data_IF_427692158884
#
_entry.id   IF_427692158884
#
_cell.length_a   1.000
_cell.length_b   1.000
_cell.length_c   1.000
_cell.angle_alpha   90.00
_cell.angle_beta   90.00
_cell.angle_gamma   90.00
#
_symmetry.space_group_name_H-M   'P 1'
#
loop_
_entity.id
_entity.type
_entity.pdbx_description
1 polymer ?
#
# COMPACT_ATOMS: atom_id res chain seq x y z
N UNK A 1 19.57 -5.97 -9.83
CA UNK A 1 19.05 -8.10 -9.51
C UNK A 1 18.21 -8.10 -9.82
N UNK A 2 17.73 -8.20 -11.12
CA UNK A 2 16.32 -8.13 -11.58
C UNK A 2 15.74 -10.00 -11.33
N UNK A 3 15.00 -10.33 -10.59
CA UNK A 3 14.29 -11.43 -10.97
C UNK A 3 12.76 -11.07 -10.08
N UNK A 4 11.98 -10.80 -10.86
CA UNK A 4 10.64 -10.69 -11.16
C UNK A 4 9.85 -11.30 -11.49
N UNK A 5 10.03 -12.40 -12.59
CA UNK A 5 9.63 -13.15 -13.38
C UNK A 5 8.42 -14.25 -13.13
N UNK A 6 7.13 -14.57 -13.70
CA UNK A 6 6.57 -15.06 -13.89
C UNK A 6 5.52 -16.05 -13.13
N UNK A 7 4.63 -16.34 -12.57
CA UNK A 7 3.63 -17.28 -12.53
C UNK A 7 1.90 -16.81 -12.37
N UNK A 8 1.61 -16.24 -13.85
CA UNK A 8 0.05 -16.46 -14.02
C UNK A 8 -0.37 -17.60 -14.63
N UNK A 9 -0.79 -18.75 -14.27
CA UNK A 9 -1.48 -19.62 -14.72
C UNK A 9 -2.77 -19.73 -14.32
N UNK A 10 -3.81 -19.21 -15.58
CA UNK A 10 -4.73 -19.32 -15.92
C UNK A 10 -5.81 -21.09 -15.69
N UNK A 11 -6.81 -20.54 -15.08
CA UNK A 11 -7.58 -21.63 -14.74
C UNK A 11 -8.89 -21.04 -15.42
N UNK A 12 -9.22 -21.40 -16.53
CA UNK A 12 -11.03 -21.32 -16.93
C UNK A 12 -11.17 -22.46 -17.16
N UNK A 13 -12.44 -22.47 -16.12
CA UNK A 13 -13.56 -23.72 -16.08
C UNK A 13 -14.77 -23.36 -15.94
N UNK A 14 -15.52 -22.75 -16.95
CA UNK A 14 -15.77 -23.76 -17.51
C UNK A 14 -17.39 -24.13 -16.53
N UNK A 15 -18.35 -23.45 -17.46
CA UNK A 15 -19.92 -23.49 -16.29
C UNK A 15 -20.64 -24.63 -17.16
N UNK A 16 -20.62 -25.74 -17.25
CA UNK A 16 -21.79 -26.53 -18.28
C UNK A 16 -23.22 -26.04 -17.94
N UNK A 17 -23.69 -25.97 -19.40
CA UNK A 17 -25.50 -25.63 -18.78
C UNK A 17 -26.06 -27.08 -18.93
N UNK A 18 -26.55 -28.10 -18.29
CA UNK A 18 -27.69 -28.46 -18.29
C UNK A 18 -28.55 -28.01 -17.54
N UNK A 19 -29.43 -27.92 -18.81
CA UNK A 19 -31.47 -27.70 -18.54
C UNK A 19 -32.00 -29.20 -18.36
N UNK A 20 -32.51 -29.14 -17.66
CA UNK A 20 -33.40 -30.76 -17.66
C UNK A 20 -33.99 -30.64 -15.71
N UNK A 21 -34.96 -30.08 -15.30
CA UNK A 21 -36.53 -31.13 -15.98
C UNK A 21 -37.79 -31.00 -14.87
N UNK A 22 -38.57 -30.72 -15.60
CA UNK A 22 -40.04 -30.93 -14.65
C UNK A 22 -40.34 -30.18 -13.72
N UNK A 23 -41.51 -29.27 -13.76
CA UNK A 23 -42.69 -29.10 -13.62
C UNK A 23 -43.04 -29.52 -11.36
N UNK A 24 -42.99 -28.36 -10.81
CA UNK A 24 -43.50 -28.24 -9.60
C UNK A 24 -44.33 -27.35 -9.77
N UNK A 25 -45.65 -27.39 -9.22
CA UNK A 25 -46.85 -27.47 -8.83
C UNK A 25 -46.58 -26.46 -7.28
N UNK A 26 -47.51 -25.82 -7.32
CA UNK A 26 -47.92 -24.55 -6.35
C UNK A 26 -47.62 -24.95 -5.05
N UNK A 27 -46.83 -24.20 -4.17
CA UNK A 27 -46.80 -24.21 -2.53
C UNK A 27 -46.04 -22.72 -2.30
N UNK A 28 -47.07 -21.62 -1.50
CA UNK A 28 -47.10 -20.89 -0.79
C UNK A 28 -46.14 -19.82 -1.26
N UNK A 29 -47.28 -18.36 -0.83
CA UNK A 29 -46.22 -17.43 -0.48
C UNK A 29 -45.24 -17.31 1.18
N UNK A 30 -44.01 -17.86 1.18
CA UNK A 30 -44.08 -17.35 2.77
C UNK A 30 -41.96 -17.45 2.49
N UNK A 31 -41.65 -16.48 2.80
CA UNK A 31 -40.30 -16.24 3.51
C UNK A 31 -39.17 -16.63 2.24
N UNK A 32 -39.11 -15.57 1.56
CA UNK A 32 -37.37 -15.62 0.76
C UNK A 32 -36.56 -15.16 1.56
N UNK A 33 -36.69 -14.67 2.81
CA UNK A 33 -35.72 -13.25 3.71
C UNK A 33 -34.86 -14.11 4.48
N UNK A 34 -34.87 -15.29 4.90
CA UNK A 34 -34.37 -16.26 5.58
C UNK A 34 -32.83 -16.78 4.69
N UNK A 35 -33.07 -17.18 3.70
CA UNK A 35 -32.00 -17.59 2.96
C UNK A 35 -30.77 -16.93 2.25
N UNK A 36 -31.11 -15.63 2.06
CA UNK A 36 -30.10 -14.75 1.69
C UNK A 36 -29.13 -14.25 2.57
N UNK A 37 -30.02 -14.11 3.62
CA UNK A 37 -29.44 -13.59 5.63
C UNK A 37 -28.19 -14.70 5.73
N UNK A 38 -28.66 -15.65 5.39
CA UNK A 38 -27.47 -16.92 5.73
C UNK A 38 -26.28 -17.24 4.89
N UNK A 39 -26.59 -17.05 3.43
CA UNK A 39 -25.67 -17.15 2.31
C UNK A 39 -24.82 -16.01 2.93
N UNK A 40 -25.54 -14.54 2.86
CA UNK A 40 -24.23 -13.08 3.12
C UNK A 40 -23.50 -13.70 4.50
N UNK A 41 -23.86 -14.27 5.38
CA UNK A 41 -23.03 -14.76 6.90
C UNK A 41 -22.14 -15.54 6.13
N UNK A 42 -22.37 -16.75 5.81
CA UNK A 42 -21.01 -17.49 5.19
C UNK A 42 -20.50 -17.07 4.62
N UNK A 43 -20.35 -16.37 3.60
CA UNK A 43 -19.65 -15.55 2.98
C UNK A 43 -18.72 -14.48 3.50
N UNK A 44 -19.32 -13.71 4.61
CA UNK A 44 -18.55 -13.15 5.52
C UNK A 44 -17.79 -13.52 6.38
N UNK A 45 -17.69 -14.93 7.02
CA UNK A 45 -17.04 -15.80 7.72
C UNK A 45 -15.65 -16.03 6.62
N UNK A 46 -15.62 -16.35 5.49
CA UNK A 46 -15.04 -17.41 4.82
C UNK A 46 -13.97 -15.88 4.28
N UNK A 47 -14.80 -14.58 3.83
CA UNK A 47 -13.79 -13.25 3.65
C UNK A 47 -13.03 -13.32 5.08
N UNK A 48 -13.66 -13.20 6.21
CA UNK A 48 -12.63 -13.05 7.40
C UNK A 48 -11.65 -13.78 7.75
N UNK A 49 -11.75 -14.78 7.40
CA UNK A 49 -10.47 -16.05 7.22
C UNK A 49 -9.46 -15.79 6.29
N UNK A 50 -10.15 -15.64 4.87
CA UNK A 50 -9.44 -15.18 3.78
C UNK A 50 -8.17 -13.86 4.09
N UNK A 51 -8.83 -12.61 5.18
CA UNK A 51 -8.21 -11.39 4.65
C UNK A 51 -7.73 -11.07 6.35
N UNK A 52 -7.69 -12.17 6.78
CA UNK A 52 -6.85 -12.38 8.01
C UNK A 52 -5.46 -12.39 7.99
N UNK A 53 -4.72 -13.10 7.00
CA UNK A 53 -3.52 -13.03 6.56
C UNK A 53 -3.13 -11.58 5.95
N UNK A 54 -4.02 -11.12 5.16
CA UNK A 54 -3.41 -9.62 4.48
C UNK A 54 -3.84 -8.55 5.59
N UNK A 55 -4.45 -8.70 6.64
CA UNK A 55 -5.04 -7.45 7.97
C UNK A 55 -3.09 -7.67 8.64
N UNK A 56 -2.72 -8.75 8.43
CA UNK A 56 -1.19 -8.76 9.40
C UNK A 56 -0.34 -8.56 8.71
N UNK A 57 -0.24 -9.12 7.69
CA UNK A 57 0.89 -7.77 6.72
C UNK A 57 0.58 -6.28 6.42
N UNK A 58 -0.77 -5.89 6.91
CA UNK A 58 -1.22 -4.65 6.62
C UNK A 58 -0.16 -3.76 8.11
N UNK A 59 -0.51 -4.51 8.96
CA UNK A 59 0.23 -4.02 10.49
C UNK A 59 1.68 -4.06 10.36
N UNK A 60 2.18 -5.84 9.95
CA UNK A 60 3.69 -5.25 9.72
C UNK A 60 4.01 -4.01 8.81
N UNK A 61 3.52 -4.21 7.63
CA UNK A 61 4.04 -2.86 6.66
C UNK A 61 3.69 -1.81 7.30
N UNK A 62 2.77 -1.80 8.13
CA UNK A 62 1.94 0.00 9.07
C UNK A 62 3.87 0.30 10.40
N UNK A 63 4.01 -0.79 10.34
CA UNK A 63 4.90 -0.66 11.87
C UNK A 63 6.29 -0.54 10.93
N UNK A 64 6.62 -1.25 9.61
CA UNK A 64 7.82 -0.98 9.05
C UNK A 64 8.03 0.75 8.54
N UNK A 65 6.70 0.87 7.85
CA UNK A 65 6.71 2.86 7.69
C UNK A 65 6.98 3.37 8.61
N UNK A 66 5.98 3.30 9.60
CA UNK A 66 6.62 4.02 11.06
C UNK A 66 8.15 4.38 11.52
N UNK A 67 8.58 2.86 11.16
CA UNK A 67 10.26 3.40 11.66
C UNK A 67 11.16 3.86 11.13
N UNK A 68 10.56 3.59 9.52
CA UNK A 68 11.50 4.68 8.49
C UNK A 68 10.92 5.91 8.22
N UNK A 69 10.18 6.22 8.78
CA UNK A 69 9.31 8.11 9.14
C UNK A 69 9.94 8.02 10.06
N UNK A 70 10.28 7.72 11.04
CA UNK A 70 10.89 8.20 12.54
C UNK A 70 12.87 8.06 12.40
N UNK A 71 13.35 7.44 11.27
CA UNK A 71 14.41 7.64 10.85
C UNK A 71 14.78 8.99 9.73
N UNK A 72 14.21 9.19 8.92
CA UNK A 72 13.79 10.00 7.80
C UNK A 72 13.82 11.18 8.78
N UNK A 73 12.61 11.50 9.47
CA UNK A 73 12.37 12.60 10.48
C UNK A 73 13.55 12.86 11.15
N UNK A 74 14.62 12.19 12.37
CA UNK A 74 15.93 12.43 12.85
C UNK A 74 16.96 12.77 11.61
N UNK A 75 16.86 12.03 11.12
CA UNK A 75 18.48 12.29 9.99
C UNK A 75 18.20 13.62 9.14
N UNK A 76 16.58 13.79 8.56
CA UNK A 76 16.10 15.33 8.21
C UNK A 76 16.72 16.72 9.44
N UNK A 77 16.62 16.53 10.55
CA UNK A 77 16.27 17.26 11.60
C UNK A 77 17.95 17.52 11.78
N UNK A 78 18.80 16.68 11.91
CA UNK A 78 20.12 16.66 11.96
C UNK A 78 20.93 17.15 10.45
N UNK A 79 20.30 16.95 9.38
CA UNK A 79 21.00 17.73 8.37
C UNK A 79 20.62 19.27 8.09
N UNK A 80 19.34 19.67 8.33
CA UNK A 80 18.52 20.99 9.02
C UNK A 80 19.78 21.71 10.00
N UNK A 81 20.25 20.94 10.81
CA UNK A 81 20.97 22.04 11.64
C UNK A 81 22.60 21.81 11.33
N UNK A 82 22.85 20.96 10.63
CA UNK A 82 24.27 20.82 10.16
C UNK A 82 24.33 21.83 8.55
N UNK A 83 23.28 21.86 7.74
CA UNK A 83 23.37 23.06 7.24
C UNK A 83 23.41 24.70 8.00
N UNK A 84 22.83 24.77 8.47
CA UNK A 84 22.02 26.13 9.42
C UNK A 84 23.71 26.25 10.17
N UNK A 85 24.61 25.33 10.75
CA UNK A 85 26.10 25.54 11.04
C UNK A 85 26.86 25.85 10.51
N UNK A 86 26.76 25.56 8.68
CA UNK A 86 27.84 25.44 8.11
C UNK A 86 28.07 27.13 7.64
N UNK A 87 29.91 27.61 7.64
CA UNK A 87 30.26 28.62 7.01
C UNK A 87 29.70 29.15 5.41
N UNK A 88 29.47 30.20 5.24
CA UNK A 88 28.99 30.85 3.99
C UNK A 88 29.52 30.08 2.63
N UNK A 89 30.78 29.95 3.03
CA UNK A 89 32.11 29.95 1.92
C UNK A 89 31.59 28.20 1.53
N UNK A 90 31.63 27.40 2.51
CA UNK A 90 31.35 26.20 2.50
C UNK A 90 29.91 25.76 1.82
N UNK A 91 28.97 26.39 2.18
CA UNK A 91 27.32 26.54 2.00
C UNK A 91 27.69 26.62 0.07
N UNK A 92 28.48 27.65 -0.43
CA UNK A 92 28.75 27.83 -1.71
C UNK A 92 29.37 27.09 -2.20
N UNK A 93 29.91 26.30 -1.81
CA UNK A 93 30.51 25.46 -2.83
C UNK A 93 29.87 24.07 -2.84
N UNK A 94 28.86 23.74 -1.80
CA UNK A 94 27.91 22.48 -1.91
C UNK A 94 26.54 23.07 -2.80
N UNK A 95 26.26 24.73 -3.13
CA UNK A 95 24.57 24.83 -2.83
C UNK A 95 24.21 24.42 -4.40
N UNK A 96 24.98 23.59 -5.22
CA UNK A 96 24.00 23.15 -6.53
C UNK A 96 24.24 21.49 -5.86
N UNK A 97 24.85 21.09 -4.94
CA UNK A 97 24.34 19.39 -5.09
C UNK A 97 23.43 19.57 -3.94
N UNK A 98 23.16 20.79 -2.95
CA UNK A 98 22.16 20.63 -1.61
C UNK A 98 20.66 21.06 -2.53
N UNK A 99 20.84 21.68 -4.08
CA UNK A 99 19.58 22.07 -3.95
C UNK A 99 19.07 20.75 -4.75
N UNK A 100 20.31 19.94 -5.80
CA UNK A 100 19.26 18.66 -6.41
C UNK A 100 19.37 17.34 -5.49
N UNK A 101 19.63 17.11 -4.18
CA UNK A 101 19.45 16.19 -3.64
C UNK A 101 17.69 17.00 -2.65
N UNK A 102 17.94 18.24 -2.38
CA UNK A 102 16.48 18.73 -1.98
C UNK A 102 15.52 18.10 -2.91
N UNK A 103 15.30 18.65 -4.31
CA UNK A 103 14.76 18.71 -5.42
C UNK A 103 14.49 16.97 -5.36
N UNK A 104 15.01 16.15 -5.21
CA UNK A 104 14.87 14.50 -5.55
C UNK A 104 14.26 14.16 -4.20
N UNK A 105 14.85 14.64 -2.85
CA UNK A 105 13.76 14.77 -1.43
C UNK A 105 12.21 14.90 -1.94
N UNK A 106 12.09 16.04 -2.49
CA UNK A 106 10.74 16.79 -2.65
C UNK A 106 9.99 16.07 -3.73
N UNK A 107 10.84 15.41 -4.72
CA UNK A 107 9.70 15.00 -5.67
C UNK A 107 9.62 13.16 -5.25
N UNK A 108 10.25 12.72 -4.01
CA UNK A 108 9.96 11.14 -3.68
C UNK A 108 8.61 11.69 -2.70
N UNK A 109 9.39 12.60 -1.64
CA UNK A 109 7.56 13.16 -1.23
C UNK A 109 6.65 13.17 -2.03
N UNK A 110 6.53 13.92 -2.93
CA UNK A 110 5.14 14.18 -3.72
C UNK A 110 4.71 12.53 -4.20
N UNK A 111 5.38 11.29 -4.67
CA UNK A 111 5.32 10.34 -5.18
C UNK A 111 4.74 9.62 -3.61
N UNK A 112 5.26 9.97 -2.57
CA UNK A 112 4.21 9.20 -1.34
C UNK A 112 3.37 9.86 -1.19
N UNK A 113 2.80 10.78 -1.22
CA UNK A 113 1.88 11.64 -1.17
C UNK A 113 0.53 10.77 -2.06
N UNK A 114 0.97 10.88 -4.00
CA UNK A 114 0.13 10.22 -4.50
C UNK A 114 -0.10 8.48 -4.27
N UNK A 115 0.70 8.01 -3.55
CA UNK A 115 0.80 6.65 -3.36
C UNK A 115 -0.19 6.55 -2.49
N UNK A 116 -0.13 7.63 -0.95
CA UNK A 116 -1.46 7.57 -0.18
C UNK A 116 -2.91 7.97 -0.36
N UNK A 117 -3.25 8.82 -1.59
CA UNK A 117 -4.51 9.26 -2.45
C UNK A 117 -4.91 8.23 -2.75
N UNK A 118 -3.94 7.39 -3.58
CA UNK A 118 -4.54 6.22 -4.17
C UNK A 118 -4.89 4.76 -3.14
N UNK A 119 -4.36 4.95 -2.08
CA UNK A 119 -4.40 3.75 -1.23
C UNK A 119 -5.76 4.31 -0.54
N UNK A 120 -6.09 5.50 0.01
CA UNK A 120 -6.91 5.65 0.53
C UNK A 120 -8.36 5.33 -0.48
N UNK A 121 -8.63 6.16 -1.75
CA UNK A 121 -9.44 5.63 -2.61
C UNK A 121 -10.00 3.69 -2.46
N UNK A 122 -8.25 2.76 -2.42
CA UNK A 122 -8.98 1.95 -2.62
C UNK A 122 -9.49 1.48 -1.28
N UNK A 123 -9.25 1.77 -0.39
CA UNK A 123 -9.49 1.33 1.21
C UNK A 123 -10.99 2.07 1.17
N UNK A 124 -11.72 2.72 0.28
CA UNK A 124 -13.23 3.03 0.48
C UNK A 124 -13.81 1.92 -0.59
N UNK A 125 -13.22 1.41 -1.88
CA UNK A 125 -13.77 0.30 -2.38
C UNK A 125 -13.68 -0.62 -1.46
N UNK A 126 -12.46 -1.22 -0.77
CA UNK A 126 -12.36 -2.06 0.03
C UNK A 126 -14.41 -2.21 1.10
N UNK A 127 -14.40 -0.52 1.74
CA UNK A 127 -15.44 -0.76 2.52
C UNK A 127 -16.90 -0.74 1.12
N UNK A 128 -16.78 -0.32 0.16
CA UNK A 128 -18.07 -0.62 -0.59
C UNK A 128 -18.01 -2.36 -1.01
N UNK A 129 -16.85 -2.68 -1.53
CA UNK A 129 -17.18 -4.37 -1.59
C UNK A 129 -18.00 -5.07 -0.46
N UNK A 130 -17.62 -5.09 0.82
CA UNK A 130 -18.03 -5.34 1.49
C UNK A 130 -19.29 -5.21 1.81
N UNK A 131 -19.85 -4.09 1.70
CA UNK A 131 -21.44 -3.66 1.95
C UNK A 131 -21.92 -4.52 0.73
N UNK A 132 -21.47 -4.34 -0.06
CA UNK A 132 -22.28 -5.23 -1.58
C UNK A 132 -21.69 -6.77 -1.60
N UNK A 133 -21.09 -7.13 -0.80
CA UNK A 133 -21.39 -8.90 -0.05
C UNK A 133 -19.95 -9.36 -1.45
N UNK A 134 -19.13 -9.00 -2.05
CA UNK A 134 -18.29 -9.01 -3.16
C UNK A 134 -17.02 -9.25 -2.33
N UNK A 135 -16.69 -10.41 -2.04
CA UNK A 135 -15.49 -10.94 -1.68
C UNK A 135 -14.38 -10.87 -2.23
N UNK A 136 -14.71 -10.97 -3.44
CA UNK A 136 -13.20 -10.80 -4.58
C UNK A 136 -12.65 -9.94 -4.68
N UNK A 137 -13.69 -9.26 -5.31
CA UNK A 137 -13.16 -7.15 -5.00
C UNK A 137 -12.67 -6.76 -4.39
N UNK A 138 -13.07 -7.15 -2.83
CA UNK A 138 -12.85 -6.66 -1.72
C UNK A 138 -11.19 -7.18 -1.38
N UNK A 139 -10.98 -8.48 -1.68
CA UNK A 139 -9.97 -9.06 -1.18
C UNK A 139 -8.59 -8.28 -2.78
N UNK A 140 -9.40 -8.66 -4.18
CA UNK A 140 -8.19 -7.98 -4.85
C UNK A 140 -8.00 -6.44 -4.44
N UNK A 141 -8.47 -6.14 -3.97
CA UNK A 141 -8.55 -4.31 -3.46
C UNK A 141 -7.80 -4.42 -2.25
N UNK A 142 -7.44 -5.09 -1.09
CA UNK A 142 -6.59 -5.56 -0.16
C UNK A 142 -5.64 -6.05 -0.53
N UNK A 143 -5.24 -6.77 -1.61
CA UNK A 143 -4.21 -7.27 -1.84
C UNK A 143 -3.27 -6.22 -2.84
N UNK A 144 -4.07 -4.69 -3.48
CA UNK A 144 -3.32 -3.82 -3.88
C UNK A 144 -2.77 -2.61 -2.87
N UNK A 145 -3.75 -2.51 -2.00
CA UNK A 145 -3.52 -1.71 -0.35
C UNK A 145 -1.62 -2.00 -0.39
N UNK A 146 -1.88 -3.65 -0.05
CA UNK A 146 -0.39 -4.33 0.28
C UNK A 146 0.52 -3.52 -0.94
N UNK A 147 0.08 -3.87 -1.74
CA UNK A 147 1.79 -3.56 -2.75
C UNK A 147 1.58 -2.19 -3.05
N UNK A 148 0.80 -1.04 -2.84
CA UNK A 148 0.95 0.13 -2.68
C UNK A 148 1.51 0.63 -1.19
N UNK A 149 1.43 -0.32 0.03
CA UNK A 149 2.04 0.34 1.25
C UNK A 149 3.75 -0.03 1.06
N UNK A 150 3.97 -1.21 0.25
CA UNK A 150 5.06 -1.67 -0.07
C UNK A 150 5.83 -0.69 -0.70
N UNK A 151 5.33 -0.26 -2.01
CA UNK A 151 6.10 0.75 -2.84
C UNK A 151 6.16 2.11 -2.14
N UNK A 152 5.36 2.11 -1.08
CA UNK A 152 5.73 3.79 0.53
C UNK A 152 6.72 3.27 0.81
N UNK A 153 6.80 1.68 1.12
CA UNK A 153 7.83 1.00 2.11
C UNK A 153 9.37 1.81 0.82
N UNK A 154 9.52 1.60 0.06
CA UNK A 154 10.48 1.47 -1.11
C UNK A 154 10.99 2.76 -1.49
N UNK A 155 9.87 3.65 -1.36
CA UNK A 155 10.08 4.71 -2.18
C UNK A 155 10.77 5.69 -0.41
N UNK A 156 10.26 5.40 0.65
CA UNK A 156 11.05 5.60 2.21
C UNK A 156 12.38 5.13 2.24
N UNK A 157 12.50 4.48 2.01
CA UNK A 157 14.01 3.74 2.15
C UNK A 157 14.86 4.50 1.08
N UNK A 158 14.24 4.69 -0.39
CA UNK A 158 14.94 5.66 -1.05
C UNK A 158 15.40 7.32 -0.50
N UNK A 159 14.45 7.26 0.38
CA UNK A 159 14.37 9.43 1.13
C UNK A 159 15.45 8.98 2.24
N UNK A 160 15.14 8.21 2.86
CA UNK A 160 16.31 7.21 3.91
C UNK A 160 18.03 7.60 3.13
N UNK A 161 18.40 7.17 2.02
CA UNK A 161 19.15 7.08 1.68
C UNK A 161 19.29 8.46 0.82
N UNK A 162 18.93 9.38 0.17
CA UNK A 162 19.06 10.52 -0.05
C UNK A 162 19.55 11.61 1.37
N UNK A 163 18.56 11.16 2.60
CA UNK A 163 18.85 11.75 3.59
C UNK A 163 20.31 11.42 4.11
N UNK A 164 20.28 10.04 4.22
CA UNK A 164 22.28 9.57 4.29
C UNK A 164 23.00 10.61 3.51
N UNK A 165 23.27 10.51 2.04
CA UNK A 165 23.69 10.90 1.00
C UNK A 165 24.21 12.73 1.96
N UNK A 166 22.99 13.07 1.85
CA UNK A 166 22.62 14.51 2.26
C UNK A 166 24.11 14.76 3.79
N UNK A 167 23.93 14.12 4.69
CA UNK A 167 24.73 13.97 5.63
C UNK A 167 26.20 13.35 5.62
N UNK A 168 26.44 12.70 4.26
CA UNK A 168 27.84 12.50 4.13
C UNK A 168 28.63 13.49 3.67
N UNK A 169 27.47 14.58 2.59
CA UNK A 169 28.20 15.53 2.04
C UNK A 169 28.54 17.11 3.10
N UNK A 170 27.44 16.81 3.51
CA UNK A 170 27.43 17.91 5.22
C UNK A 170 28.78 17.87 5.88
N UNK A 171 29.02 16.42 6.09
CA UNK A 171 30.08 16.01 7.51
C UNK A 171 31.41 15.62 5.92
N UNK A 172 31.42 15.50 5.00
CA UNK A 172 33.01 16.03 4.11
C UNK A 172 33.41 17.07 4.22
N UNK A 173 32.84 17.80 4.29
CA UNK A 173 33.30 19.50 4.35
C UNK A 173 34.04 19.83 5.33
N UNK A 174 33.43 19.11 6.80
CA UNK A 174 34.18 19.29 7.94
C UNK A 174 35.59 18.73 8.50
N UNK A 175 36.26 17.92 7.56
CA UNK A 175 37.43 17.40 8.11
C UNK A 175 38.41 18.14 7.19
#
# INVERSE_FOLDING_TARGET
MNMLGKKLAAVVIGLALTAGSAQAVFADSANADGGAASAKKGQHAEWKAQTAALKSQLVTLRAEQQALAAQIKSLHAVNKSAVKAMPKEQRAKLKASLKQLTQQIQSQHDSIQALRTQKQALWAQVKAAKQAGNTDAGTADLTQIIALKEQIIQVKQQVLTLQQNLQTLLTSIGV
#
